data_IF_236118650313
#
_entry.id   IF_236118650313
#
_cell.length_a   1.000
_cell.length_b   1.000
_cell.length_c   1.000
_cell.angle_alpha   90.00
_cell.angle_beta   90.00
_cell.angle_gamma   90.00
#
_symmetry.space_group_name_H-M   'P 1'
#
loop_
_entity.id
_entity.type
_entity.pdbx_description
1 polymer ?
#
# COMPACT_ATOMS: atom_id res chain seq x y z
N UNK A 1 3.21 30.89 6.18
CA UNK A 1 2.42 30.04 5.81
C UNK A 1 2.53 28.71 6.07
N UNK A 2 1.26 28.39 6.24
CA UNK A 2 1.00 27.28 6.97
C UNK A 2 0.66 25.75 5.63
N UNK A 3 1.84 24.97 6.03
CA UNK A 3 1.41 23.70 4.81
C UNK A 3 -0.28 23.28 4.91
N UNK A 4 -0.56 23.44 3.68
CA UNK A 4 -2.48 22.64 3.73
C UNK A 4 -2.03 20.74 3.92
N UNK A 5 -3.31 20.96 4.21
CA UNK A 5 -3.18 19.10 4.82
C UNK A 5 -3.08 18.18 3.46
N UNK A 6 -2.65 18.53 2.27
CA UNK A 6 -2.52 17.95 0.80
C UNK A 6 -1.09 18.15 0.51
N UNK A 7 -0.60 18.79 1.28
CA UNK A 7 1.09 19.66 1.25
C UNK A 7 1.71 18.69 2.33
N UNK A 8 0.64 18.29 3.63
CA UNK A 8 1.25 17.25 4.13
C UNK A 8 1.49 15.98 4.33
N UNK A 9 0.23 15.82 3.68
CA UNK A 9 0.03 14.14 2.73
C UNK A 9 1.25 14.17 1.70
N UNK A 10 1.45 15.03 1.13
CA UNK A 10 2.63 14.96 -0.18
C UNK A 10 4.20 14.71 0.70
N UNK A 11 4.16 15.41 1.45
CA UNK A 11 5.66 15.39 2.49
C UNK A 11 5.53 13.95 2.96
N UNK A 12 4.66 13.75 3.64
CA UNK A 12 4.65 12.08 4.53
C UNK A 12 4.85 11.19 3.67
N UNK A 13 4.14 11.21 2.10
CA UNK A 13 4.08 9.98 1.11
C UNK A 13 5.59 9.99 0.87
N UNK A 14 5.90 11.48 0.30
CA UNK A 14 7.89 11.35 -0.05
C UNK A 14 8.69 10.61 1.53
N UNK A 15 8.43 10.92 2.04
CA UNK A 15 8.94 10.55 3.58
C UNK A 15 8.91 9.04 3.58
N UNK A 16 7.25 8.41 4.11
CA UNK A 16 7.12 7.01 3.77
C UNK A 16 7.90 6.52 2.11
N UNK A 17 8.08 7.17 1.16
CA UNK A 17 8.94 5.81 0.44
C UNK A 17 10.48 6.11 0.27
N UNK A 18 11.04 6.94 0.83
CA UNK A 18 11.95 6.79 0.75
C UNK A 18 12.40 6.16 2.32
N UNK A 19 11.51 5.64 3.53
CA UNK A 19 11.68 5.22 4.52
C UNK A 19 11.71 3.54 4.08
N UNK A 20 10.24 3.51 3.50
CA UNK A 20 10.73 2.04 2.92
C UNK A 20 11.32 1.60 2.48
N UNK A 21 11.54 2.18 1.05
CA UNK A 21 12.83 1.96 0.43
C UNK A 21 14.01 1.38 0.93
N UNK A 22 14.32 2.36 1.93
CA UNK A 22 15.54 2.41 2.75
C UNK A 22 15.68 0.57 3.71
N UNK A 23 14.21 0.53 4.07
CA UNK A 23 13.72 -0.30 5.27
C UNK A 23 14.23 -1.73 4.33
N UNK A 24 13.15 -1.80 3.15
CA UNK A 24 13.63 -3.03 2.35
C UNK A 24 14.31 -3.52 1.55
N UNK A 25 15.32 -2.42 1.40
CA UNK A 25 16.87 -2.78 0.84
C UNK A 25 17.59 -3.36 1.91
N UNK A 26 17.40 -2.96 2.96
CA UNK A 26 18.17 -3.51 3.94
C UNK A 26 17.66 -4.94 5.42
N UNK A 27 16.42 -5.48 4.02
CA UNK A 27 15.44 -6.21 4.90
C UNK A 27 14.94 -5.95 6.40
N UNK A 28 14.87 -4.78 6.91
CA UNK A 28 14.25 -4.23 7.91
C UNK A 28 12.92 -4.02 8.11
N UNK A 29 12.20 -4.23 6.89
CA UNK A 29 10.69 -4.37 7.00
C UNK A 29 10.06 -4.84 7.78
N UNK A 30 9.24 -4.70 8.72
CA UNK A 30 8.49 -5.36 9.83
C UNK A 30 6.78 -4.16 10.00
N UNK A 31 6.21 -5.04 10.95
CA UNK A 31 5.06 -4.97 11.19
C UNK A 31 5.59 -3.55 11.82
N UNK A 32 6.42 -3.15 12.92
CA UNK A 32 7.08 -2.45 13.87
C UNK A 32 7.65 -1.24 13.57
N UNK A 33 8.19 -1.13 12.03
CA UNK A 33 8.81 -0.49 11.32
C UNK A 33 7.18 0.30 10.65
N UNK A 34 6.09 -0.23 10.15
CA UNK A 34 5.20 0.20 9.88
C UNK A 34 4.26 0.95 10.56
N UNK A 35 3.83 0.32 11.62
CA UNK A 35 3.34 1.07 12.88
C UNK A 35 4.03 2.27 13.32
N UNK A 36 5.46 2.03 13.77
CA UNK A 36 5.99 3.46 13.86
C UNK A 36 5.58 4.63 13.07
N UNK A 37 5.41 4.10 11.52
CA UNK A 37 5.04 5.03 10.03
C UNK A 37 3.92 5.66 10.14
N UNK A 38 2.84 4.62 10.65
CA UNK A 38 1.66 4.72 10.73
C UNK A 38 1.07 5.66 11.88
N UNK A 39 2.02 5.74 12.97
CA UNK A 39 1.81 6.93 14.09
C UNK A 39 2.11 7.81 13.91
N UNK A 40 3.29 8.23 13.08
CA UNK A 40 3.50 9.38 12.68
C UNK A 40 3.19 9.64 11.96
N UNK A 41 2.27 9.24 10.55
CA UNK A 41 1.44 9.87 9.69
C UNK A 41 0.55 10.09 10.09
N UNK A 42 0.24 9.76 11.23
CA UNK A 42 -1.42 9.67 12.08
C UNK A 42 -1.53 11.37 12.54
N UNK A 43 0.36 11.98 13.02
CA UNK A 43 0.21 13.31 13.75
C UNK A 43 -0.13 13.94 12.78
N UNK A 44 0.55 13.65 11.49
CA UNK A 44 0.11 15.04 10.28
C UNK A 44 -0.90 14.63 9.13
N UNK A 45 -1.44 13.70 8.65
CA UNK A 45 -2.19 13.05 8.03
C UNK A 45 -3.41 12.28 7.99
N UNK A 46 -3.95 12.09 9.69
CA UNK A 46 -4.91 11.24 9.80
C UNK A 46 -6.28 10.29 9.00
N UNK A 47 -6.59 11.21 8.05
CA UNK A 47 -7.24 10.64 7.13
C UNK A 47 -6.92 9.82 6.36
N UNK A 48 -5.86 10.16 5.88
CA UNK A 48 -4.54 9.40 4.60
C UNK A 48 -4.12 8.12 4.84
N UNK A 49 -3.64 8.00 6.46
CA UNK A 49 -2.83 7.17 6.97
C UNK A 49 -2.79 5.41 6.39
N UNK A 50 -4.44 5.18 5.99
CA UNK A 50 -4.32 4.15 5.55
C UNK A 50 -3.91 4.16 3.89
N UNK A 51 -4.27 5.04 2.92
CA UNK A 51 -3.81 4.70 2.16
C UNK A 51 -2.26 5.56 1.55
N UNK A 52 -2.04 6.40 2.55
CA UNK A 52 -0.06 6.93 2.35
C UNK A 52 0.93 5.51 2.69
N UNK A 53 0.81 4.39 3.49
CA UNK A 53 0.80 3.08 3.99
C UNK A 53 0.62 2.23 2.44
N UNK A 54 -0.49 1.76 2.23
CA UNK A 54 -0.49 1.38 1.18
C UNK A 54 -0.18 1.62 -0.52
N UNK A 55 0.04 2.45 -0.07
CA UNK A 55 0.66 3.20 -1.52
C UNK A 55 2.58 3.33 -1.51
N UNK A 56 2.87 3.57 0.06
CA UNK A 56 4.76 3.44 0.46
C UNK A 56 5.09 1.66 0.51
N UNK A 57 4.16 0.78 0.78
CA UNK A 57 4.26 -0.52 0.40
C UNK A 57 3.91 -0.74 -0.96
N UNK A 58 3.56 -0.06 -1.51
CA UNK A 58 3.31 -0.76 -2.90
C UNK A 58 4.38 0.00 -3.86
N UNK A 59 4.89 0.91 -3.50
CA UNK A 59 6.56 1.57 -4.25
C UNK A 59 7.63 0.28 -3.95
N UNK A 60 7.10 -0.77 -3.45
CA UNK A 60 8.52 -1.67 -2.82
C UNK A 60 8.20 -3.08 -4.75
N UNK A 61 7.00 -2.98 -5.25
CA UNK A 61 7.10 -3.45 -6.02
C UNK A 61 7.50 -3.89 -7.48
N UNK A 62 8.13 -2.37 -7.64
CA UNK A 62 9.20 -2.06 -8.95
C UNK A 62 10.59 -2.32 -9.65
N UNK A 63 10.76 -2.83 -7.94
CA UNK A 63 12.45 -3.46 -7.88
C UNK A 63 12.88 -5.04 -8.60
N UNK A 64 11.71 -5.18 -8.68
CA UNK A 64 12.22 -6.98 -9.12
C UNK A 64 12.52 -8.31 -8.09
N UNK A 65 11.81 -8.04 -6.97
CA UNK A 65 12.43 -8.77 -5.91
C UNK A 65 11.53 -9.47 -4.96
N UNK A 66 10.57 -10.66 -5.50
CA UNK A 66 9.31 -11.02 -4.98
C UNK A 66 8.83 -10.51 -3.42
N UNK A 67 8.40 -9.18 -3.66
CA UNK A 67 7.79 -8.44 -2.51
C UNK A 67 6.59 -8.19 -2.31
N UNK A 68 6.20 -9.22 -2.98
CA UNK A 68 4.56 -9.19 -3.44
C UNK A 68 4.15 -9.83 -2.27
N UNK A 69 4.77 -11.14 -1.66
CA UNK A 69 4.85 -11.78 -0.27
C UNK A 69 4.58 -10.58 0.90
N UNK A 70 5.50 -10.59 1.34
CA UNK A 70 5.79 -9.42 3.04
C UNK A 70 4.66 -8.25 2.24
N UNK A 71 4.89 -7.36 1.22
CA UNK A 71 3.90 -6.38 1.50
C UNK A 71 2.72 -6.50 1.69
N UNK A 72 1.91 -8.15 0.75
CA UNK A 72 0.80 -8.42 0.57
C UNK A 72 0.45 -8.85 1.83
N UNK A 73 1.18 -9.45 2.94
CA UNK A 73 1.09 -9.63 4.20
C UNK A 73 0.96 -9.02 5.29
N UNK A 74 1.82 -7.62 5.31
CA UNK A 74 1.60 -6.84 5.81
C UNK A 74 0.17 -5.75 5.79
N UNK A 75 -0.36 -5.49 4.32
CA UNK A 75 -1.31 -4.96 3.80
C UNK A 75 -2.32 -5.93 4.81
N UNK A 76 -2.62 -7.41 4.72
CA UNK A 76 -3.69 -8.06 4.90
C UNK A 76 -3.71 -8.16 6.79
N UNK A 77 -2.80 -8.19 7.27
CA UNK A 77 -2.21 -7.90 8.64
C UNK A 77 -3.43 -6.97 8.75
N UNK A 78 -3.05 -5.75 8.46
CA UNK A 78 -3.81 -4.11 8.41
C UNK A 78 -5.10 -4.28 8.51
N UNK A 79 -5.57 -5.10 6.77
CA UNK A 79 -6.90 -5.35 6.98
C UNK A 79 -7.79 -6.28 8.01
N UNK A 80 -7.17 -7.04 8.59
CA UNK A 80 -7.71 -8.27 9.25
C UNK A 80 -7.43 -7.39 11.29
N UNK A 81 -6.16 -6.32 11.12
CA UNK A 81 -6.36 -5.35 12.20
C UNK A 81 -7.42 -4.20 12.70
N UNK A 82 -7.93 -3.51 11.31
CA UNK A 82 -8.21 -2.19 11.40
C UNK A 82 -9.79 -2.76 10.75
N UNK A 83 -9.76 -3.64 10.36
CA UNK A 83 -11.40 -4.06 9.23
C UNK A 83 -11.54 -3.44 8.32
N UNK A 84 -10.59 -2.54 8.03
CA UNK A 84 -11.11 -1.77 6.80
C UNK A 84 -9.69 -2.05 5.35
N UNK A 85 -10.62 -2.09 4.15
CA UNK A 85 -9.73 -2.80 2.91
C UNK A 85 -8.87 -1.46 2.36
N UNK A 86 -8.93 -0.05 3.25
CA UNK A 86 -7.73 1.23 2.44
C UNK A 86 -6.17 0.79 2.54
N UNK A 87 -5.90 -0.14 3.05
CA UNK A 87 -4.46 -0.30 2.72
C UNK A 87 -4.02 -1.23 1.74
N UNK A 88 -4.88 -2.49 2.05
CA UNK A 88 -4.80 -3.27 0.80
C UNK A 88 -5.20 -2.66 -0.72
N UNK A 89 -6.47 -1.73 -0.40
CA UNK A 89 -6.60 -1.16 -1.87
C UNK A 89 -5.52 -0.15 -2.30
N UNK A 90 -4.91 0.37 -1.58
CA UNK A 90 -3.91 1.20 -2.27
C UNK A 90 -2.89 0.28 -2.44
N UNK A 91 -2.61 -0.56 -1.99
CA UNK A 91 -1.33 -1.38 -2.29
C UNK A 91 -1.52 -1.92 -3.70
N UNK A 92 -3.16 -2.38 -3.78
CA UNK A 92 -3.22 -3.37 -5.25
C UNK A 92 -3.23 -2.08 -6.32
N UNK A 93 -3.77 -0.64 -6.00
CA UNK A 93 -3.62 0.54 -6.51
C UNK A 93 -2.34 1.37 -7.26
N UNK A 94 -1.59 1.09 -6.38
CA UNK A 94 -0.21 0.95 -6.61
C UNK A 94 0.29 0.48 -8.09
N UNK A 95 1.76 0.99 -8.29
CA UNK A 95 2.53 0.52 -9.45
C UNK A 95 3.16 -0.73 -9.39
N UNK A 96 2.16 -1.73 -9.85
CA UNK A 96 2.39 -3.44 -9.52
C UNK A 96 3.20 -4.13 -11.14
N UNK A 97 4.06 -4.91 -10.72
CA UNK A 97 4.79 -4.99 -12.19
C UNK A 97 5.33 -6.55 -11.77
N UNK A 98 4.35 -7.19 -10.63
CA UNK A 98 4.62 -8.49 -10.41
C UNK A 98 3.34 -9.71 -10.87
N UNK A 99 2.93 -10.53 -10.35
CA UNK A 99 2.45 -11.84 -10.77
C UNK A 99 0.92 -11.01 -10.67
N UNK A 100 0.41 -10.95 -11.69
CA UNK A 100 -1.11 -10.74 -12.02
C UNK A 100 -2.17 -11.21 -11.53
N UNK A 101 -2.25 -11.87 -11.49
CA UNK A 101 -3.11 -13.18 -10.80
C UNK A 101 -3.07 -13.46 -9.28
N UNK A 102 -1.83 -13.36 -9.09
CA UNK A 102 -1.46 -12.97 -6.86
C UNK A 102 -2.33 -11.72 -6.78
N UNK A 103 -2.29 -10.85 -7.59
CA UNK A 103 -2.99 -9.37 -7.72
C UNK A 103 -4.90 -9.60 -7.29
N UNK A 104 -4.94 -10.24 -8.13
CA UNK A 104 -6.20 -11.30 -8.52
C UNK A 104 -6.88 -11.53 -6.74
N UNK A 105 -6.23 -12.71 -6.44
CA UNK A 105 -6.39 -13.37 -5.31
C UNK A 105 -6.14 -12.55 -4.00
N UNK A 106 -5.66 -11.65 -4.16
CA UNK A 106 -5.37 -10.51 -2.85
C UNK A 106 -6.83 -9.80 -3.33
N UNK A 107 -7.21 -9.31 -4.00
CA UNK A 107 -8.16 -8.25 -4.83
C UNK A 107 -9.55 -8.87 -3.87
N UNK A 108 -9.59 -10.09 -4.24
CA UNK A 108 -10.81 -11.01 -3.76
C UNK A 108 -10.83 -10.68 -2.34
N UNK A 109 -10.09 -11.10 -1.50
CA UNK A 109 -10.12 -10.56 -0.26
C UNK A 109 -10.29 -9.34 0.88
N UNK A 110 -10.57 -8.34 -0.48
CA UNK A 110 -11.26 -6.86 0.01
C UNK A 110 -13.17 -6.98 0.27
N UNK A 111 -13.30 -6.59 1.25
CA UNK A 111 -14.38 -6.86 1.91
C UNK A 111 -15.47 -6.32 1.19
N UNK A 112 -15.31 -4.95 0.67
CA UNK A 112 -15.75 -3.77 0.08
C UNK A 112 -16.05 -4.48 -1.38
N UNK A 113 -17.24 -4.88 -1.66
CA UNK A 113 -17.78 -4.95 -3.53
C UNK A 113 -17.08 -4.19 -4.60
N UNK A 114 -17.19 -2.98 -4.11
CA UNK A 114 -17.09 -1.52 -5.42
C UNK A 114 -15.46 -1.23 -5.04
N UNK A 115 -15.17 -1.21 -4.62
CA UNK A 115 -13.41 -1.31 -4.23
C UNK A 115 -13.07 -2.70 -4.52
N UNK A 116 -13.49 -3.32 -4.69
CA UNK A 116 -12.72 -5.31 -4.88
C UNK A 116 -13.26 -5.19 -6.91
N UNK A 117 -14.06 -4.53 -6.92
CA UNK A 117 -14.29 -4.62 -8.59
C UNK A 117 -13.49 -3.87 -8.84
N UNK A 118 -13.34 -2.82 -9.00
CA UNK A 118 -12.32 -1.63 -9.15
C UNK A 118 -11.28 -2.17 -9.55
N UNK A 119 -10.50 -2.50 -8.47
CA UNK A 119 -9.46 -3.22 -7.92
C UNK A 119 -9.41 -4.67 -9.14
N UNK A 120 -9.61 -5.19 -9.22
CA UNK A 120 -10.37 -6.64 -10.18
C UNK A 120 -10.01 -6.07 -11.79
N UNK A 121 -10.71 -5.35 -11.99
CA UNK A 121 -10.61 -4.75 -12.84
C UNK A 121 -9.32 -3.93 -13.95
N UNK A 122 -8.55 -3.51 -12.85
CA UNK A 122 -7.05 -3.20 -13.23
C UNK A 122 -6.40 -4.62 -13.79
N UNK A 123 -6.94 -5.81 -13.17
CA UNK A 123 -5.84 -6.78 -12.99
C UNK A 123 -6.71 -7.78 -14.16
N UNK A 124 -8.13 -7.70 -14.55
CA UNK A 124 -8.25 -8.41 -15.86
C UNK A 124 -7.89 -8.59 -16.96
N UNK A 125 -7.07 -9.46 -17.42
CA UNK A 125 -6.28 -9.77 -18.84
C UNK A 125 -7.06 -8.78 -20.11
N UNK A 126 -6.89 -7.55 -20.40
CA UNK A 126 -7.25 -6.85 -21.32
C UNK A 126 -7.24 -7.43 -22.55
N UNK A 127 -8.40 -7.73 -23.19
CA UNK A 127 -8.29 -8.55 -25.01
C UNK A 127 -7.85 -7.70 -25.39
N UNK A 128 -6.49 -8.39 -25.81
CA UNK A 128 -5.55 -7.76 -26.85
C UNK A 128 -6.01 -7.40 -28.17
N UNK A 129 -5.70 -5.96 -28.34
CA UNK A 129 -5.95 -5.89 -29.43
C UNK A 129 -5.14 -5.77 -30.55
#
# INVERSE_FOLDING_TARGET
MAATPDERATSVAETARLRFQNLFQNDKLTVAEVDRFREWAGAHAPERVDALTGSALATMFGNGLDPTIKAAELALHYQESSGKDDVLAALLRGPFSGDHDRARELAGKIKDPEIRADILRRYEPQPSQ
#
